data_IF_441654871319
#
_entry.id   IF_441654871319
#
_cell.length_a   1.000
_cell.length_b   1.000
_cell.length_c   1.000
_cell.angle_alpha   90.00
_cell.angle_beta   90.00
_cell.angle_gamma   90.00
#
_symmetry.space_group_name_H-M   'P 1'
#
loop_
_entity.id
_entity.type
_entity.pdbx_description
1 polymer ?
#
# COMPACT_ATOMS: atom_id res chain seq x y z
N UNK A 1 -12.19 51.37 -5.34
CA UNK A 1 -10.70 50.73 -6.58
C UNK A 1 -10.01 49.87 -5.66
N UNK A 2 -9.07 49.96 -4.45
CA UNK A 2 -8.73 49.03 -3.73
C UNK A 2 -9.18 47.61 -3.24
N UNK A 3 -10.94 47.87 -2.63
CA UNK A 3 -11.60 46.94 -2.30
C UNK A 3 -11.97 45.77 -3.35
N UNK A 4 -12.59 46.27 -4.45
CA UNK A 4 -12.98 45.44 -5.61
C UNK A 4 -11.68 44.78 -6.04
N UNK A 5 -10.09 45.70 -6.10
CA UNK A 5 -9.26 44.44 -6.34
C UNK A 5 -8.89 43.58 -5.41
N UNK A 6 -9.10 43.25 -4.00
CA UNK A 6 -8.94 42.65 -3.21
C UNK A 6 -9.90 41.70 -3.30
N UNK A 7 -10.74 42.09 -3.56
CA UNK A 7 -12.45 40.99 -4.18
C UNK A 7 -12.02 40.10 -4.82
N UNK A 8 -11.44 40.49 -6.07
CA UNK A 8 -10.97 40.10 -7.37
C UNK A 8 -10.06 39.25 -7.16
N UNK A 9 -9.16 39.71 -6.68
CA UNK A 9 -7.57 38.33 -5.61
C UNK A 9 -8.26 37.51 -4.68
N UNK A 10 -9.10 37.88 -4.11
CA UNK A 10 -9.15 36.68 -3.05
C UNK A 10 -10.03 35.58 -4.35
N UNK A 11 -10.74 36.04 -4.92
CA UNK A 11 -11.70 34.93 -5.98
C UNK A 11 -10.87 34.28 -6.62
N UNK A 12 -9.47 35.09 -7.00
CA UNK A 12 -9.11 34.36 -7.76
C UNK A 12 -7.92 33.43 -7.33
N UNK A 13 -7.72 33.54 -5.58
CA UNK A 13 -7.42 32.02 -5.18
C UNK A 13 -8.07 31.56 -4.84
N UNK A 14 -9.35 31.62 -4.16
CA UNK A 14 -9.86 30.26 -4.32
C UNK A 14 -10.47 29.73 -5.49
N UNK A 15 -10.76 30.20 -6.86
CA UNK A 15 -10.34 29.34 -8.12
C UNK A 15 -9.02 28.57 -7.98
N UNK A 16 -8.37 29.08 -7.42
CA UNK A 16 -6.69 28.08 -7.89
C UNK A 16 -6.87 27.20 -6.29
N UNK A 17 -7.26 27.42 -5.49
CA UNK A 17 -7.59 26.61 -4.29
C UNK A 17 -8.20 25.15 -4.95
N UNK A 18 -9.68 25.41 -5.01
CA UNK A 18 -10.49 24.52 -6.04
C UNK A 18 -9.72 23.86 -6.98
N UNK A 19 -9.10 24.37 -8.09
CA UNK A 19 -8.40 23.62 -9.01
C UNK A 19 -7.31 22.30 -8.40
N UNK A 20 -6.47 23.44 -7.46
CA UNK A 20 -5.39 22.54 -6.31
C UNK A 20 -6.29 21.19 -5.69
N UNK A 21 -7.58 21.46 -5.69
CA UNK A 21 -8.75 20.06 -4.98
C UNK A 21 -8.88 19.16 -5.14
N UNK A 22 -9.43 19.58 -6.71
CA UNK A 22 -9.58 18.80 -7.60
C UNK A 22 -8.84 17.69 -8.46
N UNK A 23 -7.39 18.46 -8.37
CA UNK A 23 -6.57 17.26 -9.04
C UNK A 23 -5.95 16.54 -8.25
N UNK A 24 -5.85 17.09 -6.88
CA UNK A 24 -5.28 16.24 -5.66
C UNK A 24 -6.17 15.01 -5.41
N UNK A 25 -7.33 15.66 -5.28
CA UNK A 25 -8.22 14.54 -4.66
C UNK A 25 -8.49 13.03 -4.90
N UNK A 26 -7.76 13.14 -6.42
CA UNK A 26 -8.05 11.38 -6.75
C UNK A 26 -6.79 10.48 -5.85
N UNK A 27 -5.74 11.48 -5.77
CA UNK A 27 -4.12 10.85 -5.28
C UNK A 27 -4.91 11.06 -3.22
N UNK A 28 -5.63 11.21 -3.08
CA UNK A 28 -5.82 11.93 -1.67
C UNK A 28 -6.78 10.58 -0.89
N UNK A 29 -7.64 10.71 -2.21
CA UNK A 29 -8.96 8.95 -2.30
C UNK A 29 -7.96 7.90 -1.70
N UNK A 30 -7.07 7.50 -2.84
CA UNK A 30 -6.62 6.42 -2.84
C UNK A 30 -5.27 6.65 -2.16
N UNK A 31 -4.77 7.17 -1.35
CA UNK A 31 -4.03 7.82 -0.15
C UNK A 31 -4.68 6.99 1.27
N UNK A 32 -5.99 7.28 1.35
CA UNK A 32 -6.78 7.56 2.25
C UNK A 32 -7.59 5.80 2.15
N UNK A 33 -6.92 5.57 1.77
CA UNK A 33 -7.96 3.99 1.16
C UNK A 33 -6.37 3.14 2.04
N UNK A 34 -5.43 3.14 2.47
CA UNK A 34 -4.55 2.85 3.28
C UNK A 34 -4.78 2.77 4.59
N UNK A 35 -6.18 3.54 4.65
CA UNK A 35 -6.41 3.68 6.24
C UNK A 35 -7.32 2.85 6.87
N UNK A 36 -7.04 2.95 8.16
CA UNK A 36 -8.72 1.78 9.14
C UNK A 36 -9.95 2.05 8.46
N UNK A 37 -10.37 2.95 8.60
CA UNK A 37 -12.18 2.96 8.39
C UNK A 37 -12.26 2.74 7.16
N UNK A 38 -11.77 2.07 6.09
CA UNK A 38 -12.43 1.82 4.80
C UNK A 38 -11.58 0.13 4.92
N UNK A 39 -10.79 -0.23 5.85
CA UNK A 39 -10.44 -1.81 5.80
C UNK A 39 -11.32 -2.11 6.53
N UNK A 40 -11.45 -1.63 7.96
CA UNK A 40 -12.99 -2.44 8.96
C UNK A 40 -14.49 -2.28 8.19
N UNK A 41 -14.64 -1.40 7.52
CA UNK A 41 -15.57 -1.36 6.43
C UNK A 41 -15.98 -2.48 5.67
N UNK A 42 -14.73 -3.01 5.04
CA UNK A 42 -14.69 -4.24 3.84
C UNK A 42 -14.54 -5.44 5.31
N UNK A 43 -13.44 -5.16 6.31
CA UNK A 43 -13.61 -6.29 7.19
C UNK A 43 -14.85 -7.11 7.75
N UNK A 44 -15.60 -6.22 7.80
CA UNK A 44 -17.13 -6.01 8.74
C UNK A 44 -18.11 -7.03 7.22
N UNK A 45 -17.95 -7.19 6.04
CA UNK A 45 -18.65 -7.62 5.17
C UNK A 45 -17.96 -8.93 4.47
N UNK A 46 -18.75 -10.18 4.54
CA UNK A 46 -17.95 -11.30 3.96
C UNK A 46 -17.62 -11.28 2.58
N UNK A 47 -18.41 -10.60 1.86
CA UNK A 47 -17.87 -10.28 0.32
C UNK A 47 -16.61 -9.42 0.10
N UNK A 48 -16.25 -8.49 0.95
CA UNK A 48 -15.92 -7.73 0.96
C UNK A 48 -14.33 -7.90 1.62
N UNK A 49 -14.23 -8.85 2.51
CA UNK A 49 -13.18 -9.09 3.43
C UNK A 49 -12.11 -9.45 2.61
N UNK A 50 -11.97 -10.51 1.31
CA UNK A 50 -11.15 -10.65 0.56
C UNK A 50 -10.35 -9.57 -0.30
N UNK A 51 -10.40 -8.28 -0.22
CA UNK A 51 -10.31 -7.04 -0.69
C UNK A 51 -9.00 -6.60 0.37
N UNK A 52 -9.16 -7.10 1.43
CA UNK A 52 -8.17 -6.53 2.77
C UNK A 52 -6.51 -7.48 2.39
N UNK A 53 -6.65 -8.59 1.56
CA UNK A 53 -5.65 -9.07 1.74
C UNK A 53 -4.21 -8.30 0.04
N UNK A 54 -3.29 -9.08 1.02
CA UNK A 54 -2.13 -8.68 0.18
C UNK A 54 -2.05 -9.37 -1.36
N UNK A 55 -1.43 -8.88 -2.03
CA UNK A 55 -1.25 -9.72 -3.69
C UNK A 55 0.19 -9.90 -3.55
N UNK A 56 1.53 -9.02 -2.82
CA UNK A 56 2.64 -8.75 -2.77
C UNK A 56 2.99 -9.40 -1.67
N UNK A 57 3.93 -9.97 -0.84
CA UNK A 57 4.77 -10.26 0.39
C UNK A 57 4.52 -8.98 1.55
N UNK A 58 3.88 -8.96 2.40
CA UNK A 58 3.41 -7.60 3.13
C UNK A 58 4.35 -8.21 4.74
N UNK A 59 3.69 -8.91 5.24
CA UNK A 59 4.12 -9.29 6.69
C UNK A 59 4.84 -10.61 6.40
N UNK A 60 5.82 -11.02 5.45
CA UNK A 60 6.56 -12.31 5.50
C UNK A 60 7.75 -12.14 4.24
N UNK A 61 8.91 -12.72 4.98
CA UNK A 61 9.99 -12.25 3.61
C UNK A 61 9.73 -13.43 2.67
N UNK A 62 10.13 -12.61 1.10
CA UNK A 62 10.21 -13.34 -0.04
C UNK A 62 11.77 -13.91 -0.26
N UNK A 63 11.60 -15.66 -0.92
CA UNK A 63 12.79 -15.93 -1.06
C UNK A 63 13.10 -15.56 -2.75
N UNK A 64 12.32 -14.84 -3.37
CA UNK A 64 12.15 -13.94 -4.69
C UNK A 64 13.28 -13.11 -4.57
N UNK A 65 14.16 -12.27 -5.25
CA UNK A 65 15.23 -11.24 -5.27
C UNK A 65 14.31 -10.03 -6.22
N UNK A 66 13.42 -10.68 -7.21
CA UNK A 66 13.05 -9.85 -8.01
C UNK A 66 11.38 -9.14 -7.28
N UNK A 67 10.78 -10.29 -6.27
CA UNK A 67 9.79 -9.57 -5.13
C UNK A 67 10.10 -8.40 -4.12
N UNK A 68 11.48 -8.72 -3.90
CA UNK A 68 12.27 -7.96 -2.88
C UNK A 68 13.10 -6.60 -3.33
N UNK A 69 13.06 -6.57 -4.77
CA UNK A 69 13.26 -5.15 -5.39
C UNK A 69 12.34 -4.50 -5.67
N UNK A 70 11.63 -5.44 -5.94
CA UNK A 70 9.93 -4.37 -6.35
C UNK A 70 9.17 -4.10 -5.27
N UNK A 71 8.95 -4.96 -4.11
CA UNK A 71 8.33 -4.04 -3.37
C UNK A 71 9.45 -2.60 -2.63
N UNK A 72 10.48 -3.01 -2.23
CA UNK A 72 11.49 -2.43 -1.47
C UNK A 72 12.30 -1.57 -2.25
N UNK A 73 12.39 -1.42 -3.49
CA UNK A 73 13.20 -0.28 -4.22
C UNK A 73 12.22 0.29 -5.29
N UNK A 74 12.06 -0.21 -5.89
CA UNK A 74 10.98 -0.12 -7.31
C UNK A 74 9.78 0.92 -6.61
N UNK A 75 8.96 0.55 -5.17
CA UNK A 75 7.91 1.28 -4.57
C UNK A 75 8.61 2.51 -4.02
N UNK A 76 9.40 2.48 -3.08
CA UNK A 76 9.95 3.33 -2.96
C UNK A 76 10.73 4.64 -3.68
N UNK A 77 10.93 4.54 -4.72
CA UNK A 77 11.61 4.84 -5.94
C UNK A 77 10.52 5.72 -6.85
N UNK A 78 9.73 5.21 -7.09
CA UNK A 78 8.63 5.22 -7.98
C UNK A 78 7.53 6.68 -6.77
N UNK A 79 7.90 5.84 -5.47
CA UNK A 79 7.06 7.32 -4.78
C UNK A 79 7.17 8.58 -4.96
N UNK A 80 9.17 8.82 -4.29
CA UNK A 80 9.87 9.41 -4.18
C UNK A 80 10.30 10.31 -5.67
N UNK A 81 10.32 10.07 -6.90
CA UNK A 81 10.44 10.41 -7.78
C UNK A 81 8.88 10.70 -8.46
N UNK A 82 8.12 10.50 -7.97
CA UNK A 82 6.75 10.52 -8.45
C UNK A 82 6.40 11.84 -7.71
N UNK A 83 6.43 12.15 -6.41
CA UNK A 83 6.24 13.26 -5.97
C UNK A 83 6.99 14.28 -6.11
N UNK A 84 8.47 14.06 -6.34
CA UNK A 84 9.55 15.29 -7.02
C UNK A 84 9.16 15.77 -8.05
N UNK A 85 8.52 14.97 -9.01
CA UNK A 85 8.34 15.28 -10.50
C UNK A 85 7.08 16.43 -10.10
N UNK A 86 5.60 15.70 -9.43
CA UNK A 86 4.69 16.38 -9.11
C UNK A 86 4.78 17.72 -8.61
N UNK A 87 5.72 18.10 -7.59
CA UNK A 87 6.19 19.07 -7.12
C UNK A 87 6.68 20.57 -8.32
N UNK A 88 7.73 19.91 -8.92
CA UNK A 88 8.08 20.56 -10.06
C UNK A 88 6.79 21.00 -11.08
N UNK A 89 5.85 20.02 -11.34
CA UNK A 89 4.99 20.53 -12.00
C UNK A 89 3.85 21.73 -11.48
N UNK A 90 3.61 21.26 -9.93
CA UNK A 90 2.87 22.20 -9.32
C UNK A 90 3.27 23.30 -9.20
N UNK A 91 4.69 23.31 -8.83
CA UNK A 91 5.15 24.89 -8.72
C UNK A 91 5.15 25.78 -10.27
N UNK A 92 5.25 25.01 -11.19
CA UNK A 92 5.31 25.27 -12.73
C UNK A 92 4.18 26.02 -12.76
N UNK A 93 3.34 24.90 -12.98
CA UNK A 93 1.75 25.96 -13.36
C UNK A 93 0.91 26.45 -12.34
N UNK A 94 1.48 26.68 -10.92
CA UNK A 94 0.62 27.44 -9.94
C UNK A 94 1.53 28.82 -10.11
N UNK A 95 3.22 28.60 -10.04
CA UNK A 95 3.80 29.87 -10.43
C UNK A 95 3.28 31.14 -11.64
N UNK A 96 3.49 30.15 -13.01
CA UNK A 96 2.98 30.68 -13.95
C UNK A 96 1.37 31.05 -14.33
N UNK A 97 0.75 30.65 -13.47
CA UNK A 97 -0.98 31.67 -13.40
C UNK A 97 -0.47 32.61 -12.62
N UNK A 98 0.16 32.36 -11.03
CA UNK A 98 0.02 33.40 -10.39
C UNK A 98 1.28 34.81 -11.03
N UNK A 99 1.87 34.20 -11.68
CA UNK A 99 2.51 35.49 -12.59
C UNK A 99 1.97 35.87 -13.92
N UNK A 100 0.79 34.99 -14.27
CA UNK A 100 0.26 35.91 -15.33
C UNK A 100 0.98 35.36 -16.55
N UNK A 101 1.47 34.46 -16.79
CA UNK A 101 2.80 34.18 -18.09
C UNK A 101 1.98 33.07 -19.21
N UNK A 102 0.59 32.67 -18.99
CA UNK A 102 0.34 31.78 -19.90
C UNK A 102 0.34 30.21 -19.51
N UNK A 103 0.00 29.85 -20.59
CA UNK A 103 -0.40 28.26 -20.91
C UNK A 103 1.60 27.94 -20.27
N UNK A 104 1.62 26.96 -19.33
CA UNK A 104 2.46 26.57 -19.60
C UNK A 104 3.09 25.23 -19.93
N UNK A 105 4.17 25.24 -21.11
CA UNK A 105 4.46 24.80 -22.15
C UNK A 105 5.96 24.06 -22.52
N UNK A 106 6.84 24.41 -21.13
CA UNK A 106 8.35 23.98 -20.79
C UNK A 106 8.43 22.82 -19.99
N UNK A 107 9.86 22.32 -19.99
CA UNK A 107 10.42 20.64 -19.28
C UNK A 107 9.34 20.07 -19.57
N UNK A 108 8.58 19.16 -18.61
CA UNK A 108 7.82 18.20 -19.13
C UNK A 108 6.57 18.53 -19.89
N UNK A 109 6.22 19.58 -19.62
CA UNK A 109 4.49 20.30 -20.66
C UNK A 109 5.46 20.20 -21.92
N UNK A 110 6.17 20.08 -22.54
CA UNK A 110 7.06 20.16 -23.67
C UNK A 110 7.00 19.00 -24.38
N UNK A 111 6.57 17.84 -23.58
CA UNK A 111 6.35 16.91 -24.60
C UNK A 111 5.19 15.93 -24.02
N UNK A 112 4.70 16.26 -22.62
CA UNK A 112 3.27 15.59 -21.84
C UNK A 112 2.68 16.60 -21.51
N UNK A 113 1.58 16.74 -21.51
CA UNK A 113 0.09 17.78 -21.58
C UNK A 113 -0.50 18.23 -19.75
N UNK A 114 -0.26 16.07 -19.51
CA UNK A 114 -0.44 16.37 -18.10
C UNK A 114 0.62 15.36 -16.85
N UNK A 115 1.76 16.04 -16.96
CA UNK A 115 2.92 15.35 -16.30
C UNK A 115 2.65 15.41 -15.01
N UNK A 116 1.72 15.92 -14.56
CA UNK A 116 1.14 16.72 -13.08
C UNK A 116 0.23 14.66 -12.35
N UNK A 117 -0.29 14.48 -13.41
CA UNK A 117 -1.40 13.49 -13.16
C UNK A 117 -0.27 12.38 -13.43
N UNK A 118 0.64 11.46 -14.71
CA UNK A 118 1.58 11.10 -14.43
C UNK A 118 2.13 10.69 -12.85
N UNK A 119 3.10 11.84 -12.75
CA UNK A 119 3.73 11.89 -11.76
C UNK A 119 2.72 11.10 -10.51
N UNK A 120 1.55 12.06 -10.66
CA UNK A 120 0.72 11.10 -9.09
C UNK A 120 0.39 9.76 -9.23
N UNK A 121 0.20 9.34 -10.63
CA UNK A 121 0.47 8.10 -11.09
C UNK A 121 1.49 6.95 -10.52
N UNK A 122 2.70 7.67 -11.32
CA UNK A 122 4.05 6.86 -10.62
C UNK A 122 4.29 6.84 -8.90
N UNK A 123 3.95 8.52 -8.27
CA UNK A 123 3.79 8.16 -6.98
C UNK A 123 2.82 7.31 -6.35
N UNK A 124 1.43 6.74 -6.71
CA UNK A 124 0.50 6.04 -6.45
C UNK A 124 1.07 4.37 -7.02
N UNK A 125 1.42 4.27 -8.15
CA UNK A 125 2.19 3.14 -8.14
C UNK A 125 3.00 2.45 -6.72
N UNK A 126 3.88 3.49 -6.56
CA UNK A 126 5.15 3.42 -5.49
C UNK A 126 4.54 2.74 -4.00
N UNK A 127 3.53 3.69 -3.54
CA UNK A 127 2.79 3.51 -2.71
C UNK A 127 1.51 2.14 -2.23
N UNK A 128 1.37 1.63 -3.85
CA UNK A 128 0.84 0.26 -4.63
C UNK A 128 1.48 -0.51 -4.15
N UNK A 129 2.76 -0.71 -4.54
CA UNK A 129 3.83 -1.74 -4.11
C UNK A 129 4.20 -2.26 -2.56
N UNK A 130 4.45 -0.66 -2.14
CA UNK A 130 4.70 -0.98 -0.66
C UNK A 130 3.82 -0.90 0.76
N UNK A 131 2.14 -1.50 -0.05
CA UNK A 131 0.90 -1.34 0.66
C UNK A 131 0.12 -2.12 -0.30
N UNK A 132 0.72 -3.28 -0.56
CA UNK A 132 -0.28 -4.30 -2.05
C UNK A 132 -0.80 -5.06 -1.73
N UNK A 133 -2.26 -4.28 -1.30
CA UNK A 133 -3.38 -4.65 -0.93
C UNK A 133 -4.58 -5.02 -1.71
N UNK A 134 -5.56 -5.58 -2.17
CA UNK A 134 -6.21 -5.46 -3.29
C UNK A 134 -7.18 -4.20 -3.35
N UNK A 135 -7.54 -3.80 -2.27
CA UNK A 135 -8.26 -2.66 -2.58
C UNK A 135 -7.71 -1.08 -2.21
N UNK A 136 -6.64 -1.44 -2.27
CA UNK A 136 -5.70 -0.49 -2.46
C UNK A 136 -5.25 -0.41 -3.95
N UNK A 137 -4.93 -1.59 -5.07
CA UNK A 137 -5.11 -1.94 -6.18
C UNK A 137 -6.39 -1.08 -6.53
N UNK A 138 -7.67 -1.47 -6.49
CA UNK A 138 -9.11 -1.29 -7.22
C UNK A 138 -8.97 0.38 -7.01
N UNK A 139 -8.65 1.88 -5.89
CA UNK A 139 -8.61 2.66 -6.08
C UNK A 139 -7.50 3.59 -6.46
N UNK A 140 -6.41 2.50 -6.84
CA UNK A 140 -5.32 2.86 -7.49
C UNK A 140 -5.44 2.78 -9.09
N UNK A 141 -6.37 1.91 -9.31
CA UNK A 141 -7.22 1.86 -10.52
C UNK A 141 -8.47 3.23 -10.90
N UNK A 142 -9.46 3.25 -9.68
CA UNK A 142 -10.11 4.18 -9.62
C UNK A 142 -9.62 5.66 -9.83
N UNK A 143 -8.71 6.10 -9.05
CA UNK A 143 -7.45 7.15 -9.22
C UNK A 143 -6.77 7.13 -11.10
N UNK A 144 -6.31 6.63 -11.84
CA UNK A 144 -6.18 6.39 -12.90
C UNK A 144 -7.37 6.96 -14.00
N UNK A 145 -8.45 6.21 -13.91
CA UNK A 145 -9.32 6.86 -14.25
C UNK A 145 -10.10 8.00 -14.16
N UNK A 146 -9.88 8.71 -12.85
CA UNK A 146 -10.72 9.86 -12.48
C UNK A 146 -9.12 10.98 -13.25
N UNK A 147 -8.29 10.68 -13.15
CA UNK A 147 -7.58 11.26 -13.63
C UNK A 147 -7.19 11.29 -15.03
N UNK A 148 -7.95 10.37 -15.93
CA UNK A 148 -8.02 10.40 -17.66
C UNK A 148 -9.06 11.18 -17.88
N UNK A 149 -10.52 10.97 -17.33
CA UNK A 149 -11.27 12.04 -17.24
C UNK A 149 -11.11 13.73 -16.89
N UNK A 150 -10.12 13.67 -15.92
CA UNK A 150 -10.03 15.19 -15.52
C UNK A 150 -9.24 15.82 -16.62
N UNK A 151 -8.03 14.90 -17.10
CA UNK A 151 -7.04 15.57 -18.20
C UNK A 151 -7.92 15.96 -19.27
N UNK A 152 -8.92 14.88 -19.75
CA UNK A 152 -10.17 15.10 -20.78
C UNK A 152 -10.35 16.07 -20.18
N UNK A 153 -11.51 16.35 -19.66
CA UNK A 153 -11.78 17.62 -19.21
C UNK A 153 -11.43 19.08 -19.36
N UNK A 154 -10.07 19.02 -18.68
CA UNK A 154 -9.44 20.16 -19.07
C UNK A 154 -9.01 20.45 -20.35
N UNK A 155 -8.63 19.65 -21.34
CA UNK A 155 -8.22 19.63 -22.66
C UNK A 155 -9.27 20.75 -23.64
N UNK A 156 -10.28 19.96 -23.30
CA UNK A 156 -12.12 20.38 -23.61
C UNK A 156 -11.99 21.91 -23.24
N UNK A 157 -11.73 22.43 -22.22
CA UNK A 157 -12.19 23.69 -21.74
C UNK A 157 -10.99 24.86 -21.97
N UNK A 158 -9.57 23.94 -22.04
CA UNK A 158 -8.69 25.02 -22.76
C UNK A 158 -8.47 25.30 -24.41
N UNK A 159 -8.74 24.24 -24.62
CA UNK A 159 -9.15 24.11 -26.39
C UNK A 159 -10.60 25.03 -26.95
N UNK A 160 -11.28 25.20 -25.85
CA UNK A 160 -12.11 26.10 -25.87
C UNK A 160 -12.04 27.57 -25.71
N UNK A 161 -11.05 27.71 -24.95
CA UNK A 161 -10.71 29.23 -24.64
C UNK A 161 -9.10 29.55 -25.39
N UNK A 162 -8.39 28.42 -25.81
CA UNK A 162 -7.52 28.66 -26.85
C UNK A 162 -7.14 27.69 -27.41
N UNK A 163 -8.24 28.61 -29.14
CA UNK A 163 -7.74 27.46 -30.30
C UNK A 163 -6.31 26.93 -30.92
N UNK A 164 -5.33 27.75 -30.55
CA UNK A 164 -4.38 27.45 -30.66
C UNK A 164 -3.84 26.34 -30.17
N UNK A 165 -4.23 25.59 -28.87
CA UNK A 165 -4.04 24.45 -28.12
C UNK A 165 -4.07 23.50 -28.97
N UNK A 166 -4.74 22.90 -29.89
CA UNK A 166 -4.90 22.15 -31.07
C UNK A 166 -3.52 21.87 -31.39
N UNK A 167 -2.94 22.72 -31.94
CA UNK A 167 -1.35 22.54 -32.20
C UNK A 167 -0.24 21.68 -31.51
N UNK A 168 -0.72 22.18 -30.10
CA UNK A 168 0.15 22.04 -28.99
C UNK A 168 -0.14 20.28 -28.94
N UNK A 169 -0.98 20.16 -28.71
CA UNK A 169 -1.76 18.98 -28.88
C UNK A 169 -1.37 17.78 -29.74
N UNK A 170 -1.59 18.53 -31.02
CA UNK A 170 -0.90 17.40 -32.22
C UNK A 170 1.02 16.83 -32.21
N UNK A 171 1.69 17.77 -31.01
CA UNK A 171 3.16 17.54 -30.83
C UNK A 171 3.11 17.17 -29.71
N UNK A 172 2.30 17.25 -28.92
CA UNK A 172 2.43 16.29 -27.12
C UNK A 172 1.71 15.19 -27.10
N UNK A 173 2.44 14.44 -25.93
CA UNK A 173 1.18 13.18 -25.41
C UNK A 173 0.21 13.77 -24.17
N UNK A 174 -0.77 13.05 -24.35
CA UNK A 174 -1.63 13.19 -22.86
C UNK A 174 -0.73 12.92 -21.85
N UNK A 175 -0.14 11.56 -21.85
CA UNK A 175 0.68 10.98 -20.75
C UNK A 175 1.78 10.05 -21.03
N UNK A 176 1.82 9.22 -21.63
CA UNK A 176 2.89 8.44 -22.24
C UNK A 176 3.29 8.61 -23.83
N UNK A 177 4.69 7.97 -24.21
CA UNK A 177 4.69 8.23 -25.56
C UNK A 177 3.72 7.34 -26.51
N UNK A 178 3.51 7.91 -27.62
CA UNK A 178 2.78 7.43 -28.66
C UNK A 178 1.03 7.37 -28.46
N UNK A 179 0.77 8.08 -27.26
CA UNK A 179 -0.78 8.07 -26.60
C UNK A 179 -1.63 6.88 -26.54
N UNK A 180 -0.90 5.68 -25.83
CA UNK A 180 -1.44 4.55 -25.52
C UNK A 180 -2.90 4.12 -25.97
N UNK A 181 -4.07 5.06 -26.14
CA UNK A 181 -4.81 4.79 -26.41
C UNK A 181 -5.44 4.84 -28.25
N UNK A 182 -4.32 5.13 -29.01
CA UNK A 182 -4.64 5.39 -30.44
C UNK A 182 -4.83 4.19 -31.33
N UNK A 183 -3.41 3.61 -31.53
CA UNK A 183 -3.20 2.45 -32.13
C UNK A 183 -3.74 1.47 -31.50
N UNK A 184 -3.46 1.18 -30.22
CA UNK A 184 -3.30 -0.15 -29.23
C UNK A 184 -5.37 -0.43 -29.73
N UNK A 185 -5.69 0.58 -29.21
CA UNK A 185 -7.10 0.78 -28.71
C UNK A 185 -8.11 0.14 -30.08
N UNK A 186 -7.62 1.33 -31.23
CA UNK A 186 -8.40 0.57 -32.26
C UNK A 186 -7.84 -0.80 -32.88
N UNK A 187 -6.92 -1.68 -32.40
CA UNK A 187 -6.71 -2.68 -32.92
C UNK A 187 -7.55 -3.78 -32.11
N UNK A 188 -7.47 -3.02 -30.59
CA UNK A 188 -8.37 -4.33 -29.83
C UNK A 188 -10.15 -3.63 -29.60
N UNK A 189 -10.24 -2.84 -30.12
CA UNK A 189 -11.79 -2.04 -29.80
C UNK A 189 -12.71 -1.83 -30.65
N UNK A 190 -11.68 -1.03 -32.00
CA UNK A 190 -12.16 -1.07 -33.01
C UNK A 190 -13.37 -1.54 -33.82
N UNK A 191 -13.43 -2.89 -34.05
CA UNK A 191 -14.71 -3.25 -34.21
C UNK A 191 -15.96 -2.96 -33.35
N UNK A 192 -15.83 -2.52 -32.16
CA UNK A 192 -16.95 -1.71 -31.64
C UNK A 192 -17.60 -0.30 -32.27
N UNK A 193 -18.19 -0.10 -32.94
CA UNK A 193 -18.81 0.95 -33.79
C UNK A 193 -19.59 2.06 -32.70
N UNK A 194 -19.51 1.87 -31.28
CA UNK A 194 -20.20 2.70 -30.49
C UNK A 194 -18.85 3.10 -29.43
N UNK A 195 -18.01 4.50 -29.77
CA UNK A 195 -17.04 4.60 -28.44
C UNK A 195 -17.20 4.72 -27.29
N UNK A 196 -18.52 4.81 -26.99
CA UNK A 196 -18.67 4.97 -25.37
C UNK A 196 -18.60 3.45 -24.93
N UNK A 197 -19.49 2.73 -25.87
CA UNK A 197 -19.61 1.17 -25.19
C UNK A 197 -17.90 0.50 -25.64
N UNK A 198 -17.21 1.25 -26.39
CA UNK A 198 -15.71 0.34 -26.67
C UNK A 198 -15.09 0.75 -25.61
N UNK A 199 -15.17 2.21 -24.97
CA UNK A 199 -14.41 2.50 -23.79
C UNK A 199 -14.45 1.69 -22.45
N UNK A 200 -16.12 1.68 -22.25
CA UNK A 200 -16.51 0.51 -21.20
C UNK A 200 -16.28 -0.72 -21.12
N UNK A 201 -16.35 -1.13 -22.42
CA UNK A 201 -15.67 -2.76 -22.61
C UNK A 201 -14.31 -2.47 -22.22
N UNK A 202 -13.34 -1.85 -22.80
CA UNK A 202 -12.14 -1.61 -22.15
C UNK A 202 -11.64 -1.89 -20.89
N UNK A 203 -12.78 -0.75 -20.49
CA UNK A 203 -12.21 -0.20 -18.64
C UNK A 203 -12.54 -1.16 -18.05
N UNK A 204 -13.58 -2.48 -18.55
CA UNK A 204 -13.67 -3.60 -17.89
C UNK A 204 -13.04 -4.56 -18.08
N UNK A 205 -12.10 -4.95 -19.47
CA UNK A 205 -10.98 -5.65 -19.61
C UNK A 205 -9.49 -5.17 -19.05
N UNK A 206 -9.38 -4.32 -18.64
CA UNK A 206 -7.98 -3.87 -17.83
C UNK A 206 -8.84 -3.95 -16.83
N UNK A 207 -9.39 -3.75 -16.35
CA UNK A 207 -9.87 -3.83 -14.44
C UNK A 207 -9.78 -5.42 -14.47
N UNK A 208 -10.37 -6.51 -15.30
CA UNK A 208 -9.77 -8.02 -15.13
C UNK A 208 -8.46 -8.61 -15.51
N UNK A 209 -7.73 -7.78 -16.32
CA UNK A 209 -6.89 -8.11 -16.75
C UNK A 209 -6.20 -7.55 -15.68
N UNK A 210 -6.18 -6.20 -15.00
CA UNK A 210 -5.17 -6.30 -13.79
C UNK A 210 -5.48 -7.06 -12.61
N UNK A 211 -6.56 -7.36 -12.08
CA UNK A 211 -7.12 -7.77 -11.36
C UNK A 211 -6.78 -9.35 -11.20
N UNK A 212 -7.05 -9.97 -12.54
CA UNK A 212 -6.10 -11.30 -12.54
C UNK A 212 -4.41 -11.37 -12.74
N UNK A 213 -3.88 -10.24 -12.74
CA UNK A 213 -2.39 -10.16 -12.77
C UNK A 213 -1.72 -10.17 -10.90
N UNK A 214 -2.79 -9.35 -10.82
CA UNK A 214 -2.25 -9.30 -9.33
C UNK A 214 -2.86 -10.66 -8.49
N UNK A 215 -4.03 -11.08 -8.88
CA UNK A 215 -4.37 -12.57 -8.32
C UNK A 215 -3.07 -13.68 -8.68
N UNK A 216 -2.46 -13.58 -9.94
CA UNK A 216 -1.11 -14.56 -10.39
C UNK A 216 -0.29 -14.41 -9.79
N UNK A 217 -0.33 -12.67 -9.42
CA UNK A 217 1.26 -12.46 -8.82
C UNK A 217 1.29 -13.09 -7.17
N UNK A 218 0.09 -12.93 -6.77
CA UNK A 218 -0.41 -13.49 -5.64
C UNK A 218 -0.39 -14.82 -5.30
N UNK A 219 -0.42 -15.67 -6.01
CA UNK A 219 -0.11 -16.99 -6.29
C UNK A 219 1.59 -17.12 -5.92
N UNK A 220 2.26 -16.63 -7.42
CA UNK A 220 3.29 -16.69 -7.43
C UNK A 220 4.23 -16.15 -6.11
N UNK A 221 3.83 -15.20 -5.26
CA UNK A 221 3.99 -14.36 -3.86
C UNK A 221 4.13 -15.72 -2.57
N UNK A 222 3.22 -16.19 -2.74
CA UNK A 222 3.01 -17.27 -2.12
C UNK A 222 3.61 -18.45 -2.16
N UNK A 223 4.04 -19.06 -3.31
CA UNK A 223 4.83 -19.88 -3.47
C UNK A 223 6.25 -19.52 -3.33
N UNK A 224 6.82 -18.18 -3.06
CA UNK A 224 8.42 -17.95 -2.74
C UNK A 224 7.84 -17.08 -1.01
N UNK A 225 7.51 -17.39 -0.63
CA UNK A 225 7.00 -17.25 1.26
C UNK A 225 8.28 -17.61 1.86
N UNK A 226 8.49 -17.61 2.83
CA UNK A 226 9.75 -17.94 3.60
C UNK A 226 8.77 -17.99 5.33
N UNK A 227 7.90 -19.20 5.50
CA UNK A 227 7.28 -19.68 6.59
C UNK A 227 7.58 -20.83 6.77
N UNK A 228 7.83 -21.18 7.86
CA UNK A 228 8.09 -22.92 8.35
C UNK A 228 6.76 -22.94 9.16
N UNK A 229 6.39 -24.77 8.83
CA UNK A 229 5.42 -25.15 9.60
C UNK A 229 5.91 -25.65 10.45
N UNK A 230 5.00 -25.61 11.73
CA UNK A 230 5.01 -26.52 13.21
C UNK A 230 4.05 -27.05 13.13
N UNK A 231 3.70 -28.50 12.35
CA UNK A 231 2.64 -29.40 12.45
C UNK A 231 2.36 -29.99 13.66
N UNK A 232 3.08 -30.19 15.01
CA UNK A 232 2.53 -30.80 16.39
C UNK A 232 1.78 -29.75 17.49
N UNK A 233 2.81 -28.09 17.17
CA UNK A 233 1.96 -27.02 17.34
C UNK A 233 0.74 -26.46 17.00
N UNK A 234 0.54 -27.12 15.44
CA UNK A 234 -0.57 -26.59 14.63
C UNK A 234 -0.13 -25.00 14.35
N UNK A 235 0.75 -24.61 13.80
CA UNK A 235 1.19 -23.15 13.73
C UNK A 235 2.28 -23.23 12.76
N UNK A 236 2.27 -22.25 11.84
CA UNK A 236 3.09 -21.58 10.83
C UNK A 236 3.49 -20.45 11.33
N UNK A 237 5.03 -20.68 11.75
CA UNK A 237 6.09 -19.62 11.99
C UNK A 237 6.25 -19.23 11.24
N UNK A 238 6.39 -17.20 10.99
CA UNK A 238 6.81 -16.19 10.08
C UNK A 238 8.26 -15.32 10.30
N UNK A 239 8.99 -15.27 9.88
CA UNK A 239 9.56 -14.49 10.48
C UNK A 239 9.32 -12.99 9.14
N UNK A 240 9.15 -11.68 9.75
CA UNK A 240 9.04 -10.44 8.80
C UNK A 240 10.83 -10.13 8.11
N UNK A 241 11.28 -10.81 8.87
CA UNK A 241 13.05 -10.19 8.58
C UNK A 241 13.99 -11.75 8.44
N UNK A 242 15.00 -11.10 7.48
CA UNK A 242 15.71 -11.99 7.05
C UNK A 242 16.15 -12.83 8.45
N UNK A 243 16.00 -14.18 8.57
CA UNK A 243 16.61 -14.67 9.46
C UNK A 243 16.62 -16.57 9.18
N UNK A 244 17.78 -17.18 9.47
CA UNK A 244 17.68 -18.81 9.53
C UNK A 244 16.30 -19.44 9.98
N UNK A 245 16.00 -20.71 9.02
CA UNK A 245 14.82 -21.06 9.60
C UNK A 245 15.08 -21.92 10.98
N UNK A 246 16.69 -22.50 11.28
CA UNK A 246 16.71 -22.77 12.78
C UNK A 246 16.58 -21.67 13.96
N UNK A 247 16.87 -20.79 13.33
CA UNK A 247 16.74 -19.58 14.58
C UNK A 247 14.92 -19.55 14.73
N UNK A 248 14.28 -19.23 13.58
CA UNK A 248 13.04 -19.15 13.82
C UNK A 248 12.71 -19.98 14.70
N UNK A 249 12.46 -21.35 14.45
CA UNK A 249 12.20 -22.78 15.31
C UNK A 249 12.15 -22.20 16.69
N UNK A 250 13.58 -22.06 16.83
CA UNK A 250 14.43 -21.62 18.29
C UNK A 250 13.45 -20.43 19.30
N UNK A 251 13.58 -19.47 18.29
CA UNK A 251 13.14 -18.72 19.00
C UNK A 251 11.34 -18.66 19.17
N UNK A 252 10.07 -19.35 18.23
CA UNK A 252 9.07 -19.63 18.73
C UNK A 252 8.65 -20.90 19.53
N UNK A 253 9.76 -21.88 19.73
CA UNK A 253 10.05 -23.14 21.31
C UNK A 253 10.23 -22.69 22.19
N UNK A 254 11.33 -21.35 22.44
CA UNK A 254 11.10 -20.61 23.87
C UNK A 254 9.68 -20.61 23.77
N UNK A 255 8.82 -19.58 22.88
CA UNK A 255 7.43 -18.93 23.35
C UNK A 255 7.05 -20.14 23.74
N UNK A 256 6.49 -20.88 22.95
CA UNK A 256 5.55 -22.29 23.12
C UNK A 256 6.21 -23.34 24.92
N UNK A 257 7.26 -22.92 24.62
CA UNK A 257 7.43 -23.78 26.07
C UNK A 257 7.17 -23.28 27.72
N UNK A 258 6.69 -21.80 27.44
CA UNK A 258 6.29 -20.71 28.12
C UNK A 258 4.57 -21.03 28.19
N UNK A 259 4.29 -22.09 30.06
CA UNK A 259 2.79 -21.96 30.35
C UNK A 259 1.88 -21.20 29.98
N UNK A 260 2.38 -19.81 30.41
CA UNK A 260 0.99 -18.69 29.80
C UNK A 260 0.75 -18.87 28.48
N UNK A 261 1.84 -18.55 27.65
CA UNK A 261 1.69 -19.21 25.96
C UNK A 261 0.69 -20.27 25.50
N UNK A 262 0.84 -21.65 26.31
CA UNK A 262 0.06 -22.93 26.22
C UNK A 262 -0.89 -22.62 26.74
N UNK A 263 -1.09 -21.99 27.83
CA UNK A 263 -2.53 -21.81 28.26
C UNK A 263 -3.60 -20.72 27.51
N UNK A 264 -3.08 -20.00 26.48
CA UNK A 264 -3.80 -18.69 26.01
C UNK A 264 -4.18 -19.41 24.38
N UNK A 265 -2.70 -20.74 24.17
CA UNK A 265 -3.53 -21.58 22.78
C UNK A 265 -4.30 -22.60 23.25
N UNK A 266 -3.99 -23.00 24.27
CA UNK A 266 -5.13 -24.23 24.61
C UNK A 266 -6.82 -23.82 24.92
N UNK A 267 -6.96 -22.75 25.28
CA UNK A 267 -8.48 -21.52 25.01
C UNK A 267 -9.01 -21.84 23.90
N UNK A 268 -8.20 -22.43 22.43
CA UNK A 268 -8.50 -22.01 21.16
C UNK A 268 -8.65 -23.67 20.30
N UNK A 269 -9.68 -24.51 21.21
CA UNK A 269 -9.79 -25.83 20.67
C UNK A 269 -10.06 -25.74 19.74
N UNK A 270 -9.21 -26.58 18.51
CA UNK A 270 -8.92 -27.14 17.30
C UNK A 270 -8.48 -25.88 16.22
N UNK A 271 -7.77 -25.00 16.88
CA UNK A 271 -7.32 -23.54 16.17
C UNK A 271 -6.54 -23.86 15.34
N UNK A 272 -5.87 -23.37 14.05
CA UNK A 272 -4.35 -23.62 13.59
C UNK A 272 -3.85 -21.87 14.13
N UNK A 273 -3.11 -21.76 14.18
CA UNK A 273 -1.89 -20.46 14.40
C UNK A 273 -1.13 -19.73 13.80
N UNK A 274 -0.82 -18.46 13.62
CA UNK A 274 0.36 -17.89 12.81
C UNK A 274 1.18 -17.37 14.07
N UNK A 275 2.79 -17.65 13.75
CA UNK A 275 3.61 -16.87 14.85
C UNK A 275 4.62 -15.97 14.23
N UNK A 276 4.29 -14.66 13.78
CA UNK A 276 4.64 -13.66 13.45
C UNK A 276 6.22 -13.24 14.77
N UNK A 277 7.12 -13.68 13.55
CA UNK A 277 8.63 -13.56 14.29
C UNK A 277 8.75 -11.39 13.98
N UNK A 278 8.47 -10.79 15.20
CA UNK A 278 8.68 -9.44 14.95
C UNK A 278 10.14 -8.78 15.41
N UNK A 279 10.88 -7.98 15.36
CA UNK A 279 12.39 -7.59 15.89
C UNK A 279 11.22 -6.59 17.08
N UNK A 280 11.90 -6.49 18.58
CA UNK A 280 11.26 -5.86 19.65
C UNK A 280 11.17 -4.30 19.23
N UNK A 281 12.20 -3.77 18.85
CA UNK A 281 11.96 -2.18 18.17
C UNK A 281 11.43 -2.32 16.64
N UNK A 282 10.69 -3.08 16.32
CA UNK A 282 10.14 -3.01 15.03
C UNK A 282 8.86 -2.50 15.18
N UNK A 283 8.74 -1.29 14.92
CA UNK A 283 7.15 -0.36 14.52
C UNK A 283 6.28 -0.71 13.97
N UNK A 284 5.06 -1.37 13.39
CA UNK A 284 4.18 -1.42 12.60
C UNK A 284 3.10 -0.73 13.31
N UNK A 285 3.40 0.60 12.66
CA UNK A 285 2.45 1.92 12.90
C UNK A 285 0.79 1.37 12.57
N UNK A 286 -0.05 0.50 13.67
CA UNK A 286 -1.10 0.77 13.77
C UNK A 286 -1.60 -0.50 12.93
N UNK A 287 -1.42 -1.70 13.39
CA UNK A 287 -1.86 -3.00 12.78
C UNK A 287 -2.06 -3.81 13.99
N UNK A 288 -1.23 -3.31 15.35
CA UNK A 288 -1.87 -4.24 16.48
C UNK A 288 -1.82 -3.08 17.49
N UNK A 289 -2.49 -2.05 17.23
CA UNK A 289 -2.86 -0.68 18.50
C UNK A 289 -3.11 -1.50 19.77
N UNK A 290 -2.39 -0.82 20.68
CA UNK A 290 -3.07 -0.94 22.13
C UNK A 290 -2.98 -2.42 22.68
N UNK A 291 -2.01 -3.45 22.56
CA UNK A 291 -1.51 -4.24 23.10
C UNK A 291 -1.27 -3.69 24.74
N UNK A 292 -2.36 -4.44 25.48
CA UNK A 292 -2.65 -4.13 27.26
C UNK A 292 -2.13 -1.90 27.31
N UNK A 293 -1.89 -2.04 28.61
CA UNK A 293 -1.79 -0.40 29.36
C UNK A 293 -0.72 0.61 28.30
N UNK A 294 0.72 -0.35 28.30
CA UNK A 294 1.43 0.01 28.07
C UNK A 294 1.98 0.38 26.42
N UNK A 295 1.11 0.42 25.50
CA UNK A 295 1.38 1.09 24.03
C UNK A 295 2.72 0.40 23.58
N UNK A 296 3.10 -0.43 23.76
CA UNK A 296 4.68 -1.24 23.56
C UNK A 296 4.77 -1.56 22.11
N UNK A 297 3.88 -1.90 21.27
CA UNK A 297 4.02 -2.42 20.26
C UNK A 297 3.83 -1.63 19.09
N UNK A 298 3.07 -0.53 18.94
CA UNK A 298 3.15 0.20 17.79
C UNK A 298 2.31 1.36 17.50
N UNK A 299 2.14 1.91 18.82
CA UNK A 299 1.46 3.47 18.90
C UNK A 299 2.39 4.47 18.46
N UNK A 300 3.48 4.31 19.18
CA UNK A 300 4.79 5.10 19.15
C UNK A 300 5.74 5.68 17.94
N UNK A 301 5.89 6.09 16.74
CA UNK A 301 7.37 6.30 16.64
C UNK A 301 8.02 6.93 17.19
N UNK A 302 9.13 6.46 18.02
CA UNK A 302 10.04 7.31 18.36
C UNK A 302 10.55 7.90 16.91
N UNK A 303 11.56 9.12 17.44
CA UNK A 303 12.25 9.83 16.62
C UNK A 303 13.20 8.92 15.95
N UNK A 304 13.83 8.26 16.08
CA UNK A 304 14.41 7.13 15.55
C UNK A 304 13.74 6.24 14.23
N UNK A 305 12.12 5.59 14.58
CA UNK A 305 11.56 5.15 13.85
C UNK A 305 11.17 5.92 12.58
N UNK A 306 10.61 7.47 13.25
CA UNK A 306 10.80 8.28 12.20
C UNK A 306 11.19 8.87 10.87
N UNK A 307 12.97 8.80 11.40
CA UNK A 307 14.03 8.50 10.29
C UNK A 307 13.67 7.59 9.35
N UNK A 308 13.38 6.30 9.66
CA UNK A 308 13.33 4.76 9.44
C UNK A 308 11.93 5.19 8.28
N UNK A 309 11.10 5.57 8.63
CA UNK A 309 10.24 6.09 8.02
C UNK A 309 10.46 6.85 6.66
N UNK A 310 11.20 7.80 7.05
CA UNK A 310 11.71 8.68 5.96
C UNK A 310 12.03 7.71 4.91
N UNK A 311 13.50 7.03 5.97
CA UNK A 311 14.63 7.10 4.84
C UNK A 311 14.00 5.70 3.88
N UNK A 312 12.74 4.50 4.46
CA UNK A 312 12.05 4.39 3.65
C UNK A 312 11.28 4.55 2.20
N UNK A 313 10.70 5.57 2.77
CA UNK A 313 9.91 6.67 1.88
C UNK A 313 10.69 7.60 0.60
N UNK A 314 11.93 8.07 1.39
CA UNK A 314 13.29 8.58 0.42
C UNK A 314 14.16 7.78 1.02
N UNK A 315 14.95 6.69 -0.09
CA UNK A 315 15.48 5.46 0.28
C UNK A 315 17.02 6.26 -0.34
N UNK A 316 16.84 7.54 -0.39
CA UNK A 316 18.31 8.33 -1.53
C UNK A 316 18.76 9.65 -0.39
N UNK A 317 17.98 9.57 0.85
CA UNK A 317 18.02 10.56 1.73
C UNK A 317 19.11 9.93 2.85
N UNK A 318 18.86 8.81 3.23
CA UNK A 318 19.47 7.56 4.35
C UNK A 318 19.45 6.05 3.66
N UNK A 319 20.08 6.21 2.40
CA UNK A 319 19.99 4.75 2.33
C UNK A 319 20.62 3.31 2.82
N UNK A 320 21.76 3.98 3.82
CA UNK A 320 22.65 3.55 4.77
C UNK A 320 21.94 2.76 6.17
N UNK A 321 20.72 4.04 6.53
CA UNK A 321 20.22 3.21 7.72
C UNK A 321 19.07 2.49 7.28
N UNK A 322 18.77 2.29 6.11
CA UNK A 322 17.73 1.38 5.91
C UNK A 322 18.33 0.02 5.79
N UNK A 323 19.95 0.00 4.91
CA UNK A 323 20.38 -1.64 5.50
C UNK A 323 21.06 -1.68 6.54
N UNK A 324 20.95 -0.83 7.11
CA UNK A 324 21.75 -1.40 8.64
C UNK A 324 20.81 -1.49 9.60
N UNK A 325 18.91 -0.88 9.30
CA UNK A 325 18.25 -1.66 10.50
C UNK A 325 17.76 -3.21 9.28
N UNK A 326 17.72 -3.08 8.16
CA UNK A 326 17.38 -4.43 7.96
C UNK A 326 18.50 -5.67 7.96
N UNK A 327 19.95 -5.42 7.81
CA UNK A 327 21.10 -6.01 8.21
C UNK A 327 21.24 -6.18 9.84
N UNK A 328 20.84 -5.62 10.53
CA UNK A 328 21.49 -5.93 12.19
C UNK A 328 20.54 -7.03 12.11
N UNK A 329 21.56 -8.21 13.03
CA UNK A 329 21.47 -9.07 13.77
C UNK A 329 20.31 -8.77 15.09
N UNK A 330 19.21 -9.41 14.97
CA UNK A 330 17.99 -9.67 16.11
C UNK A 330 17.92 -10.19 17.16
N UNK A 331 18.22 -10.18 18.34
CA UNK A 331 18.11 -11.06 19.28
C UNK A 331 17.04 -11.13 20.54
N UNK A 332 16.20 -9.93 20.17
CA UNK A 332 15.12 -9.73 20.96
C UNK A 332 14.18 -10.02 20.02
N UNK A 333 13.14 -10.85 20.30
CA UNK A 333 11.78 -11.01 19.39
C UNK A 333 10.50 -10.95 20.27
N UNK A 334 9.37 -10.27 19.26
CA UNK A 334 8.02 -9.85 19.52
C UNK A 334 7.28 -10.82 19.00
N UNK A 335 7.16 -12.38 19.36
CA UNK A 335 6.10 -13.64 18.62
C UNK A 335 4.93 -13.35 19.25
N UNK A 336 4.07 -12.61 18.08
CA UNK A 336 2.96 -12.51 17.78
C UNK A 336 2.24 -14.10 17.49
N UNK A 337 1.13 -14.44 18.07
CA UNK A 337 0.25 -15.69 17.96
C UNK A 337 -1.23 -15.48 17.62
N UNK A 338 -1.55 -15.93 16.39
CA UNK A 338 -2.52 -15.40 16.24
C UNK A 338 -3.53 -16.26 15.77
N UNK A 339 -4.84 -16.49 15.79
CA UNK A 339 -5.80 -17.83 15.71
C UNK A 339 -5.81 -17.79 14.17
N UNK A 340 -6.18 -18.19 13.42
CA UNK A 340 -6.46 -18.64 12.12
C UNK A 340 -7.83 -19.05 11.76
N UNK A 341 -9.04 -17.80 11.00
CA UNK A 341 -10.26 -18.72 11.06
C UNK A 341 -10.71 -18.82 9.42
N UNK A 342 -11.53 -19.28 8.83
CA UNK A 342 -12.03 -19.15 7.65
C UNK A 342 -13.15 -18.00 7.69
N UNK A 343 -14.24 -17.45 7.13
CA UNK A 343 -14.76 -16.06 6.58
C UNK A 343 -15.92 -16.57 7.74
N UNK A 344 -16.42 -17.48 7.97
CA UNK A 344 -17.08 -17.64 9.08
C UNK A 344 -16.91 -18.28 10.58
N UNK A 345 -15.37 -18.07 10.80
CA UNK A 345 -14.68 -17.92 11.88
C UNK A 345 -14.63 -19.91 11.96
N UNK A 346 -14.65 -20.79 10.83
CA UNK A 346 -14.14 -22.35 10.88
C UNK A 346 -12.65 -22.43 10.72
N UNK A 347 -12.98 -23.50 11.75
CA UNK A 347 -11.35 -24.00 11.65
C UNK A 347 -10.78 -23.95 10.24
N UNK A 348 -9.41 -23.62 10.07
CA UNK A 348 -8.61 -23.81 8.80
C UNK A 348 -7.64 -24.89 8.76
N UNK A 349 -7.38 -25.57 8.05
CA UNK A 349 -6.18 -26.39 7.89
C UNK A 349 -4.73 -25.61 7.86
N UNK A 350 -3.94 -26.10 8.53
CA UNK A 350 -2.73 -25.29 8.06
C UNK A 350 -2.19 -25.19 7.05
N UNK A 351 -2.17 -25.64 5.87
CA UNK A 351 -2.21 -26.03 4.52
C UNK A 351 -2.82 -24.52 3.95
N UNK A 352 -4.00 -24.22 4.58
CA UNK A 352 -4.72 -23.21 4.04
C UNK A 352 -4.50 -21.91 4.98
N UNK A 353 -3.71 -21.56 5.97
CA UNK A 353 -3.46 -20.17 6.36
C UNK A 353 -3.34 -19.21 5.61
N UNK A 354 -2.73 -19.37 4.47
CA UNK A 354 -2.43 -18.07 3.52
C UNK A 354 -4.11 -18.19 2.40
N UNK A 355 -4.69 -18.50 2.82
CA UNK A 355 -6.24 -18.45 1.80
C UNK A 355 -6.83 -16.57 1.87
N UNK A 356 -7.04 -15.77 1.17
CA UNK A 356 -7.79 -15.07 0.65
C UNK A 356 -8.75 -14.44 1.97
N UNK A 357 -9.51 -15.29 2.28
CA UNK A 357 -10.14 -15.18 3.20
C UNK A 357 -10.29 -15.48 4.27
N UNK A 358 -8.56 -16.04 5.16
CA UNK A 358 -8.21 -16.52 6.20
C UNK A 358 -8.42 -14.69 6.69
N UNK A 359 -8.72 -15.14 8.40
CA UNK A 359 -9.01 -14.04 9.30
C UNK A 359 -7.70 -14.30 10.72
N UNK A 360 -7.14 -13.72 10.69
CA UNK A 360 -5.89 -13.87 11.88
C UNK A 360 -6.37 -12.89 13.05
N UNK A 361 -6.49 -13.90 14.15
CA UNK A 361 -7.40 -12.99 15.30
C UNK A 361 -5.93 -12.93 16.60
N UNK A 362 -4.68 -11.77 16.52
CA UNK A 362 -4.12 -12.21 17.86
C UNK A 362 -4.79 -12.91 19.16
N UNK A 363 -4.23 -13.89 19.89
CA UNK A 363 -3.99 -14.67 21.09
C UNK A 363 -3.38 -14.25 22.18
N UNK A 364 -2.08 -14.37 21.40
CA UNK A 364 -1.05 -14.44 23.27
C UNK A 364 0.37 -13.47 22.04
N UNK A 365 1.26 -12.95 22.58
CA UNK A 365 2.25 -12.03 22.54
C UNK A 365 3.36 -12.24 23.29
N UNK A 366 4.55 -13.21 22.83
CA UNK A 366 5.50 -13.20 23.61
C UNK A 366 7.05 -12.54 23.66
N UNK A 367 7.18 -11.56 24.38
CA UNK A 367 8.86 -11.35 24.32
C UNK A 367 9.67 -11.74 24.36
N UNK A 368 10.27 -12.61 23.21
CA UNK A 368 11.38 -13.71 23.34
C UNK A 368 13.16 -13.36 23.22
N UNK A 369 13.58 -13.47 23.98
CA UNK A 369 15.56 -13.31 23.44
C UNK A 369 16.11 -14.71 22.90
N UNK A 370 16.41 -14.42 21.96
CA UNK A 370 16.96 -15.61 21.22
C UNK A 370 18.09 -16.57 22.41
N UNK A 371 18.08 -17.64 22.82
CA UNK A 371 18.86 -18.56 23.53
C UNK A 371 18.46 -18.42 24.99
N UNK A 372 17.33 -17.40 25.54
CA UNK A 372 17.26 -17.71 26.81
C UNK A 372 16.19 -18.85 26.93
N UNK A 373 15.83 -19.37 28.37
CA UNK A 373 15.37 -20.47 28.59
C UNK A 373 13.90 -20.21 28.24
N UNK A 374 12.82 -18.88 28.75
CA UNK A 374 11.50 -18.44 28.74
C UNK A 374 11.59 -17.13 28.39
N UNK A 375 10.06 -16.79 27.70
CA UNK A 375 9.91 -15.39 27.64
C UNK A 375 10.22 -14.29 28.41
N UNK A 376 10.83 -13.32 28.71
CA UNK A 376 10.36 -11.82 28.82
C UNK A 376 9.32 -11.72 29.87
N UNK A 377 8.41 -11.16 28.66
CA UNK A 377 7.33 -10.85 28.93
C UNK A 377 6.26 -11.79 28.16
N UNK A 378 4.68 -12.29 28.85
CA UNK A 378 3.92 -12.84 27.91
C UNK A 378 2.62 -11.49 28.57
N UNK A 379 2.46 -11.57 27.35
CA UNK A 379 0.80 -10.72 27.29
C UNK A 379 -0.49 -11.33 25.95
N UNK A 380 -1.44 -11.04 27.19
CA UNK A 380 -3.11 -11.35 26.53
C UNK A 380 -3.45 -9.81 25.85
N UNK A 381 -3.49 -9.82 24.50
CA UNK A 381 -4.05 -8.93 23.88
C UNK A 381 -5.18 -8.83 24.08
N UNK A 382 -5.98 -7.36 24.51
CA UNK A 382 -7.37 -7.05 24.33
C UNK A 382 -8.11 -7.19 22.94
N UNK A 383 -9.42 -7.57 23.38
CA UNK A 383 -10.28 -7.86 21.94
C UNK A 383 -10.77 -6.43 22.13
N UNK A 384 -10.30 -5.83 20.93
CA UNK A 384 -11.31 -4.43 20.35
C UNK A 384 -11.94 -4.25 19.01
N UNK A 385 -12.61 -3.51 19.19
CA UNK A 385 -13.76 -3.48 18.17
C UNK A 385 -13.03 -2.41 17.32
N UNK A 386 -12.05 -1.48 17.85
CA UNK A 386 -11.49 -0.69 16.54
C UNK A 386 -9.97 -1.91 16.11
N UNK A 387 -9.03 -1.03 16.03
CA UNK A 387 -8.14 -1.61 15.02
C UNK A 387 -7.41 -2.46 15.42
N UNK A 388 -8.15 -3.62 16.37
CA UNK A 388 -7.55 -5.06 16.96
C UNK A 388 -8.43 -6.40 16.26
N UNK A 389 -9.46 -5.51 15.89
CA UNK A 389 -10.14 -6.66 15.20
C UNK A 389 -9.70 -6.83 13.20
N UNK A 390 -8.74 -5.84 12.76
CA UNK A 390 -7.94 -6.10 11.63
C UNK A 390 -6.70 -6.98 11.89
N UNK A 391 -7.07 -8.04 10.97
CA UNK A 391 -6.12 -9.15 10.79
C UNK A 391 -4.70 -8.65 10.24
N UNK A 392 -3.23 -9.19 10.63
CA UNK A 392 -2.56 -8.67 9.94
C UNK A 392 -2.48 -10.17 8.89
N UNK A 393 -2.37 -9.60 7.72
CA UNK A 393 -2.71 -10.92 6.48
C UNK A 393 -1.32 -10.91 6.14
N UNK A 394 -0.83 -11.97 6.15
CA UNK A 394 0.80 -12.79 5.84
C UNK A 394 0.64 -12.24 4.16
N UNK A 395 -0.70 -12.16 3.52
CA UNK A 395 -0.91 -12.14 2.34
C UNK A 395 -2.01 -11.81 1.97
#
# INVERSE_FOLDING_TARGET
MKKFLKWVLSALYGLVMIEVLVMISPFAFYWYAVYAPTLQGLHRWPATAWMEAFFLPHSVITTSPTLEILRWWVGSYAFSLGMLAFIVCFIQIYGSKLLRRGPVNSLLYSRIRHPQYLSLAVAGFGLLTMWPRIVILVFYLGMLFAYYFLARLEERQVEAAHPEYAEYRKRTWMFLPGEPGGKLFRWFFGWISNPSAARAVASVVIIAVVMGGALLLRRYAIGHSAATLLPEDRTMAIAIWPMPEQKIQQVVAIALHDERVRAALEKEPGAVFTAHLLPEDYGMVNMFADVGTDHRMFSHIAPRRFRYILSFLFPFLDPRQKNKIMGTPQDNFKVVFSRVDGPDRSPLPLTKVVNLTAKMTPVVIADVQAGASAPKEVIIPPRRSFWGDITMPMF
#
